data_IF_878593236554
#
_entry.id   IF_878593236554
#
_cell.length_a   1.000
_cell.length_b   1.000
_cell.length_c   1.000
_cell.angle_alpha   90.00
_cell.angle_beta   90.00
_cell.angle_gamma   90.00
#
_symmetry.space_group_name_H-M   'P 1'
#
loop_
_entity.id
_entity.type
_entity.pdbx_description
1 polymer ?
#
# COMPACT_ATOMS: atom_id res chain seq x y z
N UNK A 1 -17.09 11.27 -6.88
CA UNK A 1 -17.85 10.63 -8.21
C UNK A 1 -18.14 11.83 -8.74
N UNK A 2 -19.29 12.62 -7.40
CA UNK A 2 -19.70 14.01 -7.96
C UNK A 2 -19.28 14.95 -9.14
N UNK A 3 -17.83 15.34 -9.03
CA UNK A 3 -16.61 16.16 -10.15
C UNK A 3 -16.36 15.52 -11.50
N UNK A 4 -16.47 14.29 -11.29
CA UNK A 4 -16.35 13.38 -13.29
C UNK A 4 -17.82 13.76 -13.35
N UNK A 5 -18.86 13.31 -12.86
CA UNK A 5 -20.02 13.44 -13.57
C UNK A 5 -20.24 14.87 -13.97
N UNK A 6 -20.05 15.92 -13.39
CA UNK A 6 -20.49 17.35 -13.94
C UNK A 6 -19.70 18.02 -15.19
N UNK A 7 -18.27 17.59 -15.07
CA UNK A 7 -17.46 17.28 -15.74
C UNK A 7 -17.80 16.37 -17.52
N UNK A 8 -18.35 15.71 -17.14
CA UNK A 8 -18.41 14.71 -17.99
C UNK A 8 -20.00 15.63 -19.18
N UNK A 9 -21.30 16.51 -18.21
CA UNK A 9 -21.57 17.21 -19.05
C UNK A 9 -21.48 18.62 -19.19
N UNK A 10 -20.33 18.98 -18.88
CA UNK A 10 -19.81 20.10 -19.80
C UNK A 10 -19.25 20.15 -20.90
N UNK A 11 -18.26 18.64 -20.94
CA UNK A 11 -17.81 18.20 -22.09
C UNK A 11 -19.13 17.28 -23.42
N UNK A 12 -20.24 17.53 -22.68
CA UNK A 12 -21.49 17.07 -23.55
C UNK A 12 -21.43 15.55 -23.99
N UNK A 13 -20.65 14.93 -22.95
CA UNK A 13 -20.56 13.08 -22.84
C UNK A 13 -21.86 12.81 -22.22
N UNK A 14 -22.53 11.74 -23.61
CA UNK A 14 -23.83 11.25 -23.90
C UNK A 14 -23.88 10.20 -22.12
N UNK A 15 -24.94 10.72 -20.98
CA UNK A 15 -24.88 9.86 -20.11
C UNK A 15 -24.66 8.47 -20.38
N UNK A 16 -25.51 8.00 -20.95
CA UNK A 16 -25.43 6.34 -21.33
C UNK A 16 -23.82 5.90 -21.67
N UNK A 17 -23.17 6.16 -22.38
CA UNK A 17 -21.79 6.32 -22.44
C UNK A 17 -21.10 6.40 -21.34
N UNK A 18 -21.09 7.99 -20.14
CA UNK A 18 -20.55 7.66 -18.69
C UNK A 18 -20.92 6.51 -18.10
N UNK A 19 -21.51 6.35 -18.13
CA UNK A 19 -22.91 5.16 -16.60
C UNK A 19 -21.59 4.30 -17.45
N UNK A 20 -21.93 3.37 -18.71
CA UNK A 20 -20.81 2.47 -19.16
C UNK A 20 -19.40 2.53 -19.13
N UNK A 21 -18.91 4.03 -19.04
CA UNK A 21 -17.42 3.61 -18.84
C UNK A 21 -17.28 3.18 -17.04
N UNK A 22 -18.08 4.48 -16.47
CA UNK A 22 -17.79 4.19 -14.92
C UNK A 22 -18.09 2.49 -14.49
N UNK A 23 -19.24 1.54 -15.11
CA UNK A 23 -18.97 0.29 -15.36
C UNK A 23 -18.38 -0.43 -15.56
N UNK A 24 -17.66 -0.19 -16.36
CA UNK A 24 -16.10 -1.09 -16.61
C UNK A 24 -14.61 -0.51 -16.10
N UNK A 25 -14.89 0.73 -15.77
CA UNK A 25 -13.15 0.82 -15.00
C UNK A 25 -12.93 0.23 -13.95
N UNK A 26 -12.00 -0.32 -14.13
CA UNK A 26 -11.43 -1.54 -13.15
C UNK A 26 -10.50 -0.61 -12.14
N UNK A 27 -10.51 0.84 -11.68
CA UNK A 27 -9.33 1.38 -10.80
C UNK A 27 -8.04 1.42 -12.00
N UNK A 28 -7.33 1.79 -11.38
CA UNK A 28 -5.78 1.91 -11.92
C UNK A 28 -4.75 1.64 -11.08
N UNK A 29 -4.24 0.72 -12.12
CA UNK A 29 -2.72 -0.03 -11.47
C UNK A 29 -2.00 0.68 -10.20
N UNK A 30 -1.63 0.27 -9.28
CA UNK A 30 -0.56 0.82 -7.95
C UNK A 30 -1.50 1.94 -7.41
N UNK A 31 -2.88 1.93 -7.49
CA UNK A 31 -3.56 2.81 -6.30
C UNK A 31 -4.57 2.29 -6.09
N UNK A 32 -4.09 1.87 -4.56
CA UNK A 32 -5.25 1.04 -3.76
C UNK A 32 -5.62 -0.61 -4.17
N UNK A 33 -4.96 -1.37 -4.90
CA UNK A 33 -4.62 -2.25 -6.03
C UNK A 33 -4.78 -3.74 -5.16
N UNK A 34 -6.18 -3.76 -4.61
CA UNK A 34 -6.13 -5.45 -4.56
C UNK A 34 -6.53 -6.00 -5.87
N UNK A 35 -4.91 -6.95 -5.47
CA UNK A 35 -4.67 -7.82 -6.87
C UNK A 35 -4.44 -9.42 -6.40
N UNK A 36 -4.56 -9.95 -5.11
CA UNK A 36 -4.70 -11.19 -4.66
C UNK A 36 -5.19 -10.99 -3.19
N UNK A 37 -6.62 -12.25 -2.85
CA UNK A 37 -6.46 -12.98 -1.71
C UNK A 37 -6.51 -14.36 -2.05
N UNK A 38 -6.05 -14.54 -0.52
CA UNK A 38 -5.51 -16.01 0.08
C UNK A 38 -5.95 -16.02 1.86
N UNK A 39 -6.37 -17.16 1.65
CA UNK A 39 -6.95 -18.02 2.78
C UNK A 39 -6.90 -16.36 3.77
N UNK A 40 -7.83 -15.67 3.64
CA UNK A 40 -8.46 -14.65 4.48
C UNK A 40 -7.52 -13.17 4.63
N UNK A 41 -6.41 -13.37 3.71
CA UNK A 41 -5.15 -12.26 3.76
C UNK A 41 -5.77 -11.70 2.34
N UNK A 42 -5.58 -10.67 2.07
CA UNK A 42 -5.70 -9.25 0.75
C UNK A 42 -4.53 -9.02 1.12
N UNK A 43 -3.55 -8.67 -0.73
CA UNK A 43 -2.91 -7.99 -0.73
C UNK A 43 -2.89 -6.99 -1.39
N UNK A 44 -2.50 -6.00 -1.05
CA UNK A 44 -3.18 -4.67 -1.60
C UNK A 44 -1.41 -3.52 -2.08
N UNK A 45 -1.97 -3.21 -3.48
CA UNK A 45 -0.78 -2.67 -4.49
C UNK A 45 -0.87 -1.23 -4.11
N UNK A 46 -0.50 -0.54 -3.40
CA UNK A 46 -0.35 1.32 -3.32
C UNK A 46 0.53 1.55 -3.41
N UNK A 47 1.29 1.20 -4.84
CA UNK A 47 2.66 1.73 -4.73
C UNK A 47 2.95 3.22 -5.42
N UNK A 48 2.31 3.90 -5.79
CA UNK A 48 1.99 4.80 -6.54
C UNK A 48 1.57 6.16 -4.70
N UNK A 49 1.13 5.42 -4.24
CA UNK A 49 1.62 6.72 -2.78
C UNK A 49 3.13 6.81 -1.67
N UNK A 50 3.14 7.94 -2.71
CA UNK A 50 4.50 8.15 -2.82
C UNK A 50 4.79 9.74 -2.21
N UNK A 51 4.00 9.60 -1.09
CA UNK A 51 3.42 10.54 -0.02
C UNK A 51 2.63 9.86 1.21
N UNK A 52 2.72 10.56 2.63
CA UNK A 52 2.08 9.90 3.39
C UNK A 52 0.72 10.00 3.33
N UNK A 53 0.53 11.53 2.73
CA UNK A 53 -1.21 11.47 2.31
C UNK A 53 -1.52 10.86 2.05
N UNK A 54 -1.26 10.25 0.63
CA UNK A 54 -1.52 9.30 -0.51
C UNK A 54 -2.09 8.19 0.09
N UNK A 55 -0.87 7.60 0.83
CA UNK A 55 -1.20 6.43 1.88
C UNK A 55 -1.78 5.96 2.97
N UNK A 56 -2.42 7.35 3.48
CA UNK A 56 -3.20 7.63 4.58
C UNK A 56 -4.74 6.78 4.30
N UNK A 57 -5.29 7.33 3.00
CA UNK A 57 -6.40 6.94 2.28
C UNK A 57 -6.37 5.22 2.21
N UNK A 58 -4.91 4.64 1.67
CA UNK A 58 -5.50 2.71 2.15
C UNK A 58 -4.83 2.22 3.54
N UNK A 59 -4.55 3.15 4.08
CA UNK A 59 -4.00 2.78 6.09
C UNK A 59 -5.42 3.19 6.44
N UNK A 60 -6.52 3.99 6.40
CA UNK A 60 -8.01 4.16 6.67
C UNK A 60 -9.01 3.02 6.05
N UNK A 61 -8.84 2.50 4.91
CA UNK A 61 -9.74 1.98 4.52
C UNK A 61 -9.33 0.49 4.84
N UNK A 62 -8.74 0.21 5.57
CA UNK A 62 -8.02 -1.60 5.60
C UNK A 62 -8.30 -1.56 7.43
N UNK A 63 -7.82 -3.07 7.89
CA UNK A 63 -7.72 -3.43 9.11
C UNK A 63 -6.90 -4.05 9.63
N UNK A 64 -6.29 -4.62 10.51
CA UNK A 64 -5.09 -5.98 10.49
C UNK A 64 -3.86 -5.49 9.47
N UNK A 65 -3.01 -4.69 9.27
CA UNK A 65 -2.75 -4.23 8.37
C UNK A 65 -0.87 -4.33 8.86
N UNK A 66 -0.27 -5.12 7.71
CA UNK A 66 1.30 -5.51 7.48
C UNK A 66 1.55 -4.86 6.44
N UNK A 67 2.05 -3.28 7.39
CA UNK A 67 2.54 -2.41 6.10
C UNK A 67 3.91 -2.48 5.58
N UNK A 68 3.78 -2.43 4.33
CA UNK A 68 5.10 -2.08 3.82
C UNK A 68 5.53 -0.35 3.46
N UNK A 69 6.21 0.04 4.52
CA UNK A 69 6.97 1.73 4.02
C UNK A 69 8.07 1.46 3.84
N UNK A 70 8.59 2.85 3.21
CA UNK A 70 9.18 3.58 2.81
C UNK A 70 10.22 3.45 1.63
N UNK A 71 11.27 4.32 1.32
CA UNK A 71 11.77 4.48 -0.26
C UNK A 71 12.33 6.03 0.30
N UNK A 72 12.57 6.93 -1.13
CA UNK A 72 12.97 8.02 -0.71
C UNK A 72 11.84 8.83 -0.19
N UNK A 73 12.03 9.71 0.82
CA UNK A 73 11.04 10.46 1.62
C UNK A 73 11.10 11.98 1.39
N UNK A 74 10.07 12.86 0.72
CA UNK A 74 10.13 14.09 0.67
C UNK A 74 10.27 15.14 2.00
N UNK A 75 10.79 16.40 1.89
CA UNK A 75 11.58 16.88 2.83
C UNK A 75 10.26 17.50 3.53
N UNK A 76 9.32 17.33 3.60
CA UNK A 76 8.21 18.20 4.02
C UNK A 76 6.98 17.11 5.15
N UNK A 77 7.41 15.39 4.22
CA UNK A 77 6.75 14.35 4.81
C UNK A 77 7.07 14.23 6.48
N UNK A 78 5.05 14.91 6.97
CA UNK A 78 4.60 14.46 8.34
C UNK A 78 4.20 12.86 8.00
N UNK A 79 4.59 11.87 8.54
CA UNK A 79 3.71 10.71 8.97
C UNK A 79 2.83 10.64 10.62
N UNK A 80 1.83 11.19 10.70
CA UNK A 80 1.09 11.28 11.42
C UNK A 80 0.22 10.22 11.71
N UNK A 81 0.20 8.67 13.12
CA UNK A 81 -0.60 7.89 12.58
C UNK A 81 -1.64 8.07 13.76
N UNK A 82 -1.33 8.72 14.46
CA UNK A 82 -2.33 8.96 15.82
C UNK A 82 -3.90 8.49 15.52
N UNK A 83 -4.74 8.08 14.93
CA UNK A 83 -5.69 7.74 14.42
C UNK A 83 -5.55 6.30 13.33
N UNK A 84 -4.71 6.28 13.12
CA UNK A 84 -4.23 4.71 12.39
C UNK A 84 -3.12 4.01 13.03
N UNK A 85 -2.93 4.18 13.97
CA UNK A 85 -2.06 3.26 15.10
C UNK A 85 -2.54 1.67 15.46
N UNK A 86 -4.07 1.64 15.38
CA UNK A 86 -4.84 0.33 16.13
C UNK A 86 -5.24 -0.73 14.56
N UNK A 87 -5.24 0.28 13.16
CA UNK A 87 -5.40 -1.03 12.23
C UNK A 87 -4.01 -1.21 11.93
N UNK A 88 -2.85 -0.86 11.97
CA UNK A 88 -1.53 -1.78 11.83
C UNK A 88 -0.66 -2.70 13.19
N UNK A 89 -0.63 -4.09 12.64
CA UNK A 89 -0.16 -4.88 13.24
C UNK A 89 1.36 -4.30 13.27
N UNK A 90 2.25 -4.31 12.67
CA UNK A 90 3.53 -4.12 12.16
C UNK A 90 3.78 -3.16 10.79
N UNK A 91 4.68 -2.50 10.87
CA UNK A 91 5.62 -1.89 9.79
C UNK A 91 6.54 -2.10 9.28
N UNK A 92 7.16 -2.73 7.95
CA UNK A 92 8.11 -3.16 7.34
C UNK A 92 8.69 -1.89 6.59
N UNK A 93 9.98 -1.54 6.99
CA UNK A 93 10.61 -0.59 6.73
C UNK A 93 11.45 -1.01 5.45
N UNK A 94 11.34 -0.50 4.40
CA UNK A 94 12.32 -0.73 3.09
C UNK A 94 13.19 -0.19 2.67
N UNK A 95 13.95 0.12 1.79
CA UNK A 95 14.66 1.21 0.97
C UNK A 95 15.88 1.68 2.19
N UNK A 96 16.78 2.68 1.23
CA UNK A 96 17.73 3.29 2.14
C UNK A 96 17.32 4.12 3.17
N UNK A 97 16.32 4.81 3.42
CA UNK A 97 16.22 5.78 4.41
C UNK A 97 15.90 5.33 5.53
N UNK A 98 15.78 4.14 5.86
CA UNK A 98 15.45 3.57 7.25
C UNK A 98 15.40 5.04 8.66
N UNK A 99 16.25 5.38 9.03
CA UNK A 99 16.42 6.21 9.87
C UNK A 99 14.85 7.62 10.17
N UNK A 100 15.23 7.59 9.23
CA UNK A 100 13.71 8.41 8.78
C UNK A 100 11.90 7.74 9.17
N UNK A 101 11.82 7.03 8.43
CA UNK A 101 11.02 6.53 8.86
C UNK A 101 11.08 5.74 10.74
N UNK A 102 12.30 5.35 10.94
CA UNK A 102 12.04 4.63 12.29
C UNK A 102 11.84 5.66 13.09
N UNK A 103 12.48 7.42 13.15
CA UNK A 103 11.77 8.05 14.15
C UNK A 103 10.62 8.80 13.47
N UNK A 104 9.96 8.60 12.62
CA UNK A 104 8.46 8.60 12.41
C UNK A 104 7.73 7.37 13.22
N UNK A 105 8.32 6.74 13.48
CA UNK A 105 7.62 5.24 13.78
C UNK A 105 7.68 5.01 15.18
N UNK A 106 8.95 5.44 15.46
CA UNK A 106 9.14 4.81 17.26
C UNK A 106 7.98 5.55 17.98
N UNK A 107 7.45 4.57 19.44
CA UNK A 107 7.00 4.87 20.14
C UNK A 107 5.27 4.74 19.62
N UNK A 108 5.13 4.94 18.23
CA UNK A 108 3.46 5.31 17.46
C UNK A 108 3.09 3.63 17.02
N UNK A 109 3.77 2.66 16.71
CA UNK A 109 3.60 1.62 16.27
C UNK A 109 4.55 0.24 15.82
N UNK A 110 4.16 -0.38 16.13
CA UNK A 110 5.45 -1.88 15.90
C UNK A 110 6.04 -1.39 14.20
N UNK A 111 6.92 -1.54 14.88
CA UNK A 111 8.05 -2.19 12.95
C UNK A 111 9.08 -2.90 13.10
N UNK A 112 10.10 -2.97 11.91
CA UNK A 112 10.54 -4.36 11.58
C UNK A 112 11.73 -3.81 10.44
N UNK A 113 12.86 -3.62 10.25
CA UNK A 113 13.50 -3.39 9.55
C UNK A 113 13.78 -4.57 8.65
N UNK A 114 13.38 -4.14 7.03
CA UNK A 114 13.17 -5.24 6.30
C UNK A 114 13.92 -4.62 5.02
N UNK A 115 14.53 -3.44 4.58
CA UNK A 115 15.77 -2.68 3.79
C UNK A 115 14.88 -3.57 2.25
N UNK A 116 14.29 -4.30 1.79
CA UNK A 116 14.16 -5.19 0.51
C UNK A 116 12.22 -5.20 0.23
N UNK A 117 11.65 -5.29 -0.70
CA UNK A 117 10.57 -5.79 -0.82
C UNK A 117 10.49 -7.53 -0.65
N UNK A 118 11.49 -7.94 -0.54
CA UNK A 118 11.60 -9.52 -1.05
C UNK A 118 11.66 -9.76 0.53
N UNK A 119 12.29 -9.23 1.50
CA UNK A 119 12.74 -9.52 2.88
C UNK A 119 11.40 -8.82 3.54
N UNK A 120 10.74 -8.06 3.71
CA UNK A 120 9.55 -7.27 4.07
C UNK A 120 8.81 -8.44 3.91
N UNK A 121 8.51 -9.03 2.73
CA UNK A 121 7.40 -10.38 2.14
C UNK A 121 7.69 -11.58 3.15
N UNK A 122 8.55 -11.83 3.39
CA UNK A 122 9.53 -13.22 3.96
C UNK A 122 8.89 -12.54 5.32
N UNK A 123 9.56 -11.48 5.91
CA UNK A 123 8.82 -11.21 7.76
C UNK A 123 7.33 -10.97 7.99
N UNK A 124 6.75 -10.33 6.92
CA UNK A 124 5.79 -10.73 7.14
C UNK A 124 4.64 -11.78 6.75
N UNK A 125 5.04 -13.09 6.21
CA UNK A 125 4.32 -14.55 6.17
C UNK A 125 4.71 -15.05 7.27
N UNK A 126 5.62 -14.75 8.01
CA UNK A 126 6.00 -15.42 9.55
C UNK A 126 5.16 -14.67 10.47
N UNK A 127 5.09 -13.44 10.57
CA UNK A 127 4.24 -12.85 11.17
C UNK A 127 2.71 -12.80 11.47
N UNK A 128 2.36 -13.51 10.15
CA UNK A 128 1.19 -13.46 9.72
C UNK A 128 0.76 -14.95 9.99
N UNK A 129 1.57 -15.56 10.33
CA UNK A 129 1.21 -17.05 10.82
C UNK A 129 1.31 -16.79 12.32
N UNK A 130 1.99 -16.31 13.20
CA UNK A 130 1.91 -15.98 14.46
C UNK A 130 0.74 -14.95 14.82
N UNK A 131 0.44 -14.30 14.19
CA UNK A 131 -0.70 -13.47 14.45
C UNK A 131 -2.01 -13.49 15.01
N UNK A 132 -2.40 -15.14 14.29
CA UNK A 132 -3.91 -15.75 14.69
C UNK A 132 -5.26 -15.18 14.51
N UNK A 133 -4.94 -13.89 13.25
CA UNK A 133 -5.65 -13.42 12.55
C UNK A 133 -6.48 -14.25 11.95
N UNK A 134 -7.69 -14.27 11.63
CA UNK A 134 -8.53 -14.94 10.58
C UNK A 134 -8.66 -13.89 9.40
N UNK A 135 -8.25 -12.72 9.47
CA UNK A 135 -8.08 -11.35 7.96
C UNK A 135 -7.15 -10.48 8.54
N UNK A 136 -6.41 -10.62 7.27
CA UNK A 136 -5.34 -9.55 7.24
C UNK A 136 -4.95 -9.16 5.91
N UNK A 137 -3.95 -7.93 6.06
CA UNK A 137 -3.51 -6.72 4.59
C UNK A 137 -2.03 -6.68 4.77
N UNK A 138 -1.86 -7.36 3.70
CA UNK A 138 -0.79 -7.34 2.97
C UNK A 138 -0.66 -5.65 2.38
N UNK A 139 -0.07 -4.77 2.90
CA UNK A 139 -0.38 -3.16 2.12
C UNK A 139 1.06 -2.82 1.60
N UNK A 140 1.35 -3.03 0.45
CA UNK A 140 2.48 -2.17 0.48
C UNK A 140 2.20 -0.71 -0.23
N UNK A 141 1.93 0.57 0.35
CA UNK A 141 1.74 1.30 0.59
C UNK A 141 2.80 2.90 1.00
N UNK A 142 3.86 2.99 0.66
CA UNK A 142 5.26 3.42 0.43
C UNK A 142 5.14 4.71 1.81
N UNK A 143 4.31 5.45 1.07
CA UNK A 143 4.29 7.20 1.51
C UNK A 143 5.51 7.73 1.14
N UNK A 144 6.49 7.09 0.07
CA UNK A 144 7.48 7.93 -0.41
C UNK A 144 8.01 7.33 -1.65
N UNK A 145 8.80 8.19 -2.24
CA UNK A 145 9.21 7.67 -3.67
C UNK A 145 9.99 6.66 -3.37
N UNK A 146 10.13 6.00 -5.08
CA UNK A 146 10.65 4.77 -5.17
C UNK A 146 12.11 4.79 -5.67
N UNK A 147 12.84 5.94 -5.85
CA UNK A 147 14.25 6.10 -6.77
C UNK A 147 15.68 5.86 -5.92
N UNK A 148 15.20 5.24 -4.61
CA UNK A 148 16.25 4.51 -3.87
C UNK A 148 16.68 3.43 -4.39
N UNK A 149 15.81 2.30 -4.70
CA UNK A 149 16.03 1.18 -4.90
C UNK A 149 15.10 0.91 -6.51
N UNK A 150 14.30 1.61 -7.32
CA UNK A 150 13.40 1.32 -7.98
C UNK A 150 14.00 2.22 -9.15
N UNK A 151 13.24 2.24 -10.45
CA UNK A 151 13.50 3.20 -11.67
C UNK A 151 12.03 4.24 -11.32
N UNK A 152 11.28 3.32 -11.21
CA UNK A 152 9.80 4.19 -10.47
C UNK A 152 8.45 3.44 -9.84
N UNK A 153 7.77 4.18 -9.28
CA UNK A 153 6.49 3.21 -8.97
C UNK A 153 5.77 2.18 -9.59
N UNK A 154 6.16 1.56 -10.57
CA UNK A 154 5.14 0.89 -11.26
C UNK A 154 6.32 -0.24 -11.25
N UNK A 155 7.50 -0.18 -11.60
CA UNK A 155 8.63 -1.34 -11.32
C UNK A 155 8.71 -1.82 -9.90
N UNK A 156 8.27 -1.21 -8.29
CA UNK A 156 8.16 -1.00 -7.29
C UNK A 156 6.77 -2.02 -7.23
N UNK A 157 5.86 -1.63 -7.75
CA UNK A 157 4.46 -2.25 -8.00
C UNK A 157 4.45 -3.67 -7.79
N UNK A 158 5.05 -3.73 -9.46
CA UNK A 158 5.54 -4.83 -10.30
C UNK A 158 5.94 -6.41 -9.70
N UNK A 159 7.26 -5.59 -8.78
CA UNK A 159 8.33 -6.08 -8.04
C UNK A 159 7.39 -6.74 -6.90
N UNK A 160 6.54 -5.84 -6.21
CA UNK A 160 5.75 -6.73 -5.18
C UNK A 160 4.50 -7.23 -5.69
N UNK A 161 3.41 -7.33 -6.32
CA UNK A 161 2.93 -8.28 -7.22
C UNK A 161 3.41 -9.85 -7.07
N UNK A 162 4.18 -9.54 -8.06
CA UNK A 162 5.28 -10.61 -8.39
C UNK A 162 5.75 -11.44 -7.15
N UNK A 163 6.10 -10.48 -6.12
CA UNK A 163 6.81 -12.02 -5.04
C UNK A 163 5.61 -11.82 -3.74
N UNK A 164 4.79 -11.26 -3.81
CA UNK A 164 3.70 -11.18 -2.82
C UNK A 164 2.98 -12.86 -3.64
N UNK A 165 2.63 -12.86 -4.78
CA UNK A 165 1.81 -13.95 -5.31
C UNK A 165 3.17 -15.79 -4.66
N UNK A 166 4.19 -15.13 -5.47
CA UNK A 166 5.18 -16.02 -5.26
C UNK A 166 5.32 -16.69 -3.54
N UNK A 167 5.75 -15.85 -2.78
CA UNK A 167 5.30 -16.62 -1.39
C UNK A 167 4.35 -16.30 -0.45
N UNK A 168 2.96 -15.56 -1.26
CA UNK A 168 1.93 -16.48 -0.50
C UNK A 168 1.62 -17.66 -0.91
N UNK A 169 2.16 -18.34 -1.83
CA UNK A 169 1.84 -19.93 -2.43
C UNK A 169 3.04 -20.70 -1.94
N UNK A 170 3.99 -20.44 -1.12
CA UNK A 170 4.72 -20.98 -0.54
C UNK A 170 4.63 -20.93 0.94
N UNK A 171 4.17 -20.17 1.85
CA UNK A 171 3.73 -20.05 2.77
C UNK A 171 2.44 -19.80 3.10
N UNK A 172 1.55 -19.33 2.58
CA UNK A 172 -0.11 -20.17 2.86
C UNK A 172 -0.73 -20.70 2.17
#
# INVERSE_FOLDING_TARGET
MEFIYELSKVLKIKKKSFIKSLSTFKGLPHRHEIFYKKKGIQFINDSKATSFEAAKFALNNNNNIFWIVGGQPKKDDNINLTKLKKKIITAFIVGKNIDFFKKKLKNIIKYKISKTLKNSLIAIFHDVKNSQKKEATILLSPASASFDQYKNFNERGNEFKRLAKFYANKYL
#
